data_IF_745129282231
#
_entry.id   IF_745129282231
#
_cell.length_a   1.000
_cell.length_b   1.000
_cell.length_c   1.000
_cell.angle_alpha   90.00
_cell.angle_beta   90.00
_cell.angle_gamma   90.00
#
_symmetry.space_group_name_H-M   'P 1'
#
loop_
_entity.id
_entity.type
_entity.pdbx_description
1 polymer ?
#
# COMPACT_ATOMS: atom_id res chain seq x y z
N UNK A 1 -24.02 -23.25 -37.72
CA UNK A 1 -25.18 -22.38 -37.35
C UNK A 1 -26.12 -22.02 -36.06
N UNK A 2 -26.60 -23.50 -35.31
CA UNK A 2 -27.18 -24.15 -34.57
C UNK A 2 -26.38 -24.24 -33.21
N UNK A 3 -25.12 -25.46 -33.36
CA UNK A 3 -24.21 -25.36 -32.83
C UNK A 3 -23.52 -24.11 -32.28
N UNK A 4 -23.15 -23.19 -32.96
CA UNK A 4 -22.39 -21.53 -32.57
C UNK A 4 -23.34 -20.94 -31.89
N UNK A 5 -24.23 -21.47 -31.40
CA UNK A 5 -25.28 -20.49 -30.31
C UNK A 5 -25.08 -20.73 -29.15
N UNK A 6 -24.87 -22.30 -28.71
CA UNK A 6 -24.86 -22.97 -27.33
C UNK A 6 -23.22 -22.18 -26.49
N UNK A 7 -22.10 -22.41 -27.94
CA UNK A 7 -20.92 -21.60 -27.10
C UNK A 7 -21.23 -20.36 -26.30
N UNK A 8 -22.11 -19.87 -26.05
CA UNK A 8 -22.68 -18.65 -25.57
C UNK A 8 -23.72 -18.80 -24.43
N UNK A 9 -23.76 -20.45 -24.26
CA UNK A 9 -25.09 -20.79 -22.89
C UNK A 9 -23.54 -21.29 -21.56
N UNK A 10 -24.28 -21.45 -20.71
CA UNK A 10 -23.68 -21.90 -19.75
C UNK A 10 -23.60 -23.53 -19.51
N UNK A 11 -22.35 -23.69 -19.61
CA UNK A 11 -22.25 -25.13 -19.31
C UNK A 11 -22.92 -26.06 -18.44
N UNK A 12 -23.52 -25.51 -17.68
CA UNK A 12 -24.07 -25.76 -16.37
C UNK A 12 -25.77 -25.96 -16.79
N UNK A 13 -26.53 -24.70 -17.94
CA UNK A 13 -27.87 -24.91 -18.73
C UNK A 13 -27.63 -26.21 -19.61
N UNK A 14 -26.26 -26.01 -20.36
CA UNK A 14 -26.55 -27.05 -21.42
C UNK A 14 -26.64 -28.42 -20.67
N UNK A 15 -26.09 -28.74 -19.80
CA UNK A 15 -25.65 -30.41 -18.56
C UNK A 15 -27.46 -30.24 -18.47
N UNK A 16 -28.31 -29.16 -17.72
CA UNK A 16 -29.11 -29.48 -17.50
C UNK A 16 -30.76 -30.15 -18.67
N UNK A 17 -30.33 -28.89 -19.51
CA UNK A 17 -31.17 -29.44 -20.89
C UNK A 17 -30.88 -30.58 -21.64
N UNK A 18 -29.56 -31.23 -21.27
CA UNK A 18 -28.98 -32.36 -22.25
C UNK A 18 -28.91 -33.50 -21.37
N UNK A 19 -29.88 -33.54 -20.22
CA UNK A 19 -29.12 -34.40 -19.08
C UNK A 19 -29.75 -35.65 -19.37
N UNK A 20 -30.58 -36.51 -20.50
CA UNK A 20 -30.52 -37.75 -20.91
C UNK A 20 -30.12 -37.95 -22.24
N UNK A 21 -29.41 -36.65 -22.70
CA UNK A 21 -28.36 -37.16 -23.84
C UNK A 21 -27.11 -36.83 -23.91
N UNK A 22 -26.67 -36.81 -23.21
CA UNK A 22 -24.98 -37.08 -22.51
C UNK A 22 -24.30 -37.06 -23.49
N UNK A 23 -24.18 -37.83 -24.29
CA UNK A 23 -22.72 -39.04 -25.18
C UNK A 23 -23.17 -37.48 -26.52
N UNK A 24 -24.46 -37.33 -27.22
CA UNK A 24 -24.24 -35.88 -28.18
C UNK A 24 -23.88 -34.69 -27.81
N UNK A 25 -23.72 -33.90 -26.54
CA UNK A 25 -23.18 -33.40 -25.71
C UNK A 25 -21.62 -33.69 -25.72
N UNK A 26 -21.17 -34.52 -25.58
CA UNK A 26 -19.76 -34.68 -25.61
C UNK A 26 -19.11 -35.27 -26.93
N UNK A 27 -20.14 -35.58 -27.65
CA UNK A 27 -19.50 -35.37 -29.14
C UNK A 27 -19.50 -33.92 -29.98
N UNK A 28 -20.59 -33.39 -29.94
CA UNK A 28 -20.82 -32.27 -30.81
C UNK A 28 -20.21 -30.71 -30.55
N UNK A 29 -20.28 -30.56 -29.29
CA UNK A 29 -20.05 -29.65 -28.23
C UNK A 29 -18.04 -29.00 -28.07
N UNK A 30 -17.53 -28.21 -28.76
CA UNK A 30 -15.91 -28.23 -28.88
C UNK A 30 -15.31 -27.40 -27.99
N UNK A 31 -16.34 -26.58 -26.77
CA UNK A 31 -16.13 -25.84 -25.71
C UNK A 31 -17.31 -25.44 -25.05
N UNK A 32 -16.55 -25.61 -23.63
CA UNK A 32 -17.40 -25.49 -22.34
C UNK A 32 -16.83 -23.76 -21.19
N UNK A 33 -18.11 -23.27 -20.84
CA UNK A 33 -18.05 -22.21 -20.02
C UNK A 33 -19.04 -22.45 -18.81
N UNK A 34 -18.18 -22.78 -17.64
CA UNK A 34 -18.71 -23.00 -16.56
C UNK A 34 -18.92 -21.86 -15.79
N UNK A 35 -20.37 -21.36 -15.04
CA UNK A 35 -20.56 -20.03 -14.45
C UNK A 35 -21.43 -21.20 -13.48
N UNK A 36 -20.67 -21.21 -12.03
CA UNK A 36 -21.31 -22.47 -11.44
C UNK A 36 -21.78 -21.02 -10.00
N UNK A 37 -22.31 -19.93 -10.60
CA UNK A 37 -22.76 -18.73 -9.43
C UNK A 37 -24.61 -19.25 -9.10
N UNK A 38 -24.89 -19.31 -7.82
CA UNK A 38 -25.98 -19.44 -7.33
C UNK A 38 -27.05 -21.38 -8.23
N UNK A 39 -25.63 -21.80 -8.40
CA UNK A 39 -26.08 -23.78 -8.30
C UNK A 39 -26.20 -24.20 -6.66
N UNK A 40 -28.11 -25.03 -6.53
CA UNK A 40 -27.50 -25.81 -5.64
C UNK A 40 -26.36 -26.85 -5.51
N UNK A 41 -26.26 -27.01 -4.34
CA UNK A 41 -25.11 -28.21 -3.53
C UNK A 41 -25.21 -29.44 -4.85
N UNK A 42 -26.41 -29.85 -4.40
CA UNK A 42 -26.80 -31.41 -5.40
C UNK A 42 -26.60 -31.18 -6.88
N UNK A 43 -26.57 -29.82 -7.39
CA UNK A 43 -26.57 -30.13 -8.80
C UNK A 43 -24.77 -30.12 -9.40
N UNK A 44 -24.42 -28.93 -8.48
CA UNK A 44 -23.09 -29.31 -8.45
C UNK A 44 -22.42 -30.49 -8.39
N UNK A 45 -22.54 -31.12 -7.26
CA UNK A 45 -22.35 -32.33 -7.40
C UNK A 45 -22.53 -33.60 -7.93
N UNK A 46 -23.44 -33.71 -9.21
CA UNK A 46 -24.17 -34.35 -9.92
C UNK A 46 -22.76 -33.98 -11.52
N UNK A 47 -22.86 -32.97 -11.13
CA UNK A 47 -22.11 -32.04 -12.91
C UNK A 47 -20.23 -32.47 -12.08
N UNK A 48 -19.84 -31.79 -11.09
CA UNK A 48 -18.52 -32.56 -10.96
C UNK A 48 -18.23 -34.22 -10.93
N UNK A 49 -19.24 -34.78 -9.90
CA UNK A 49 -18.96 -36.48 -9.87
C UNK A 49 -19.24 -36.67 -11.01
N UNK A 50 -20.53 -36.70 -12.19
CA UNK A 50 -20.61 -37.31 -13.35
C UNK A 50 -20.37 -36.90 -14.49
N UNK A 51 -20.16 -35.29 -14.96
CA UNK A 51 -19.75 -34.80 -16.06
C UNK A 51 -18.71 -34.36 -16.28
N UNK A 52 -17.83 -34.04 -15.08
CA UNK A 52 -16.82 -32.68 -15.28
C UNK A 52 -15.56 -33.75 -15.87
N UNK A 53 -15.55 -34.52 -15.62
CA UNK A 53 -13.93 -35.20 -16.04
C UNK A 53 -13.78 -36.02 -17.30
N UNK A 54 -14.98 -36.06 -17.98
CA UNK A 54 -15.15 -36.21 -19.54
C UNK A 54 -15.20 -35.08 -20.47
N UNK A 55 -15.06 -33.45 -19.75
CA UNK A 55 -15.16 -33.01 -20.55
C UNK A 55 -14.05 -31.41 -20.02
N UNK A 56 -13.26 -31.93 -19.38
CA UNK A 56 -12.14 -30.82 -18.91
C UNK A 56 -11.47 -30.63 -19.77
N UNK A 57 -10.63 -31.22 -20.58
CA UNK A 57 -10.27 -30.78 -21.80
C UNK A 57 -10.39 -29.87 -22.64
N UNK A 58 -11.78 -29.47 -22.65
CA UNK A 58 -12.70 -28.57 -23.27
C UNK A 58 -13.17 -27.60 -22.75
N UNK A 59 -13.02 -27.41 -21.33
CA UNK A 59 -13.60 -26.30 -20.70
C UNK A 59 -12.19 -24.91 -21.24
N UNK A 60 -13.05 -24.03 -21.48
CA UNK A 60 -12.32 -22.77 -21.74
C UNK A 60 -12.17 -21.54 -20.71
N UNK A 61 -13.57 -21.78 -19.93
CA UNK A 61 -13.63 -20.67 -18.54
C UNK A 61 -14.39 -21.76 -17.25
N UNK A 62 -14.24 -21.11 -16.56
CA UNK A 62 -14.30 -21.69 -15.32
C UNK A 62 -14.66 -20.90 -14.12
N UNK A 63 -15.75 -20.54 -13.42
CA UNK A 63 -16.09 -19.77 -12.15
C UNK A 63 -16.27 -20.60 -11.26
N UNK A 64 -15.79 -20.61 -10.23
CA UNK A 64 -16.27 -20.78 -8.72
C UNK A 64 -16.47 -20.15 -7.47
N UNK A 65 -17.37 -20.36 -7.00
CA UNK A 65 -18.15 -19.59 -5.73
C UNK A 65 -17.93 -19.98 -4.61
N UNK A 66 -17.92 -19.40 -3.25
CA UNK A 66 -18.21 -19.21 -2.08
C UNK A 66 -18.99 -19.08 -1.01
N UNK A 67 -19.97 -18.33 -1.73
CA UNK A 67 -21.13 -17.91 -0.89
C UNK A 67 -22.15 -18.31 -0.18
N UNK A 68 -22.97 -17.55 0.09
CA UNK A 68 -23.85 -18.30 1.05
C UNK A 68 -24.88 -19.57 0.64
N UNK A 69 -25.09 -19.45 -0.67
CA UNK A 69 -25.87 -20.06 -1.17
C UNK A 69 -25.00 -21.75 -2.37
N UNK A 70 -23.65 -21.16 -2.25
CA UNK A 70 -22.42 -22.00 -2.15
C UNK A 70 -21.86 -22.50 -1.84
N UNK A 71 -21.59 -22.25 -0.28
CA UNK A 71 -20.65 -22.29 1.06
C UNK A 71 -20.37 -24.42 0.56
N UNK A 72 -18.97 -24.45 0.60
CA UNK A 72 -17.81 -24.89 0.61
C UNK A 72 -18.10 -25.56 -1.06
N UNK A 73 -18.46 -24.87 -2.06
CA UNK A 73 -18.14 -25.62 -3.37
C UNK A 73 -16.49 -25.22 -4.00
N UNK A 74 -15.88 -24.44 -3.42
CA UNK A 74 -14.22 -24.56 -4.06
C UNK A 74 -13.38 -25.54 -3.49
N UNK A 75 -13.67 -25.82 -2.05
CA UNK A 75 -13.25 -27.33 -1.75
C UNK A 75 -14.24 -28.57 -2.13
N UNK A 76 -15.36 -28.67 -2.27
CA UNK A 76 -15.99 -29.66 -2.92
C UNK A 76 -15.44 -29.92 -4.47
N UNK A 77 -15.30 -29.51 -5.10
CA UNK A 77 -14.66 -28.79 -7.17
C UNK A 77 -13.15 -29.74 -6.53
N UNK A 78 -12.45 -29.40 -5.63
CA UNK A 78 -11.22 -29.74 -4.95
C UNK A 78 -10.71 -31.38 -5.00
N UNK A 79 -11.94 -31.62 -4.42
CA UNK A 79 -12.43 -33.30 -4.20
C UNK A 79 -12.54 -33.94 -5.41
N UNK A 80 -13.24 -33.38 -6.04
CA UNK A 80 -13.65 -34.32 -7.29
C UNK A 80 -12.27 -34.08 -8.36
N UNK A 81 -11.71 -32.84 -8.65
CA UNK A 81 -11.07 -32.57 -9.58
C UNK A 81 -9.15 -32.03 -8.19
N UNK A 82 -8.43 -33.43 -8.21
CA UNK A 82 -7.68 -33.38 -7.58
C UNK A 82 -6.44 -32.69 -8.77
N UNK A 83 -6.79 -32.79 -9.65
CA UNK A 83 -5.15 -31.99 -10.35
C UNK A 83 -5.66 -31.12 -11.98
N UNK A 84 -5.23 -29.99 -12.02
CA UNK A 84 -5.24 -29.13 -12.85
C UNK A 84 -5.13 -29.13 -14.35
N UNK A 85 -4.21 -30.76 -13.84
CA UNK A 85 -3.16 -31.03 -15.62
C UNK A 85 -4.33 -31.41 -16.98
N UNK A 86 -5.41 -31.55 -16.69
CA UNK A 86 -6.70 -32.50 -17.09
C UNK A 86 -7.37 -31.19 -17.94
N UNK A 87 -6.85 -29.63 -17.68
CA UNK A 87 -7.76 -28.62 -18.37
C UNK A 87 -6.75 -28.06 -19.21
N UNK A 88 -7.15 -28.69 -20.49
CA UNK A 88 -5.52 -28.15 -21.46
C UNK A 88 -6.25 -27.08 -22.21
N UNK A 89 -7.56 -27.07 -22.02
CA UNK A 89 -7.84 -26.32 -23.15
C UNK A 89 -8.63 -24.17 -21.83
N UNK A 90 -8.43 -24.71 -20.89
CA UNK A 90 -8.77 -23.67 -19.87
C UNK A 90 -7.76 -21.97 -19.60
N UNK A 91 -8.66 -20.75 -20.27
CA UNK A 91 -8.47 -19.60 -20.60
C UNK A 91 -8.82 -18.44 -19.48
N UNK A 92 -9.31 -19.06 -18.95
CA UNK A 92 -10.06 -18.23 -17.46
C UNK A 92 -10.44 -18.72 -16.63
N UNK A 93 -9.86 -18.65 -15.42
CA UNK A 93 -10.10 -19.60 -13.93
C UNK A 93 -10.81 -18.12 -13.28
N UNK A 94 -11.71 -18.09 -12.48
CA UNK A 94 -12.30 -17.00 -11.52
C UNK A 94 -12.99 -17.21 -10.49
N UNK A 95 -12.39 -17.09 -9.16
CA UNK A 95 -12.70 -17.39 -8.16
C UNK A 95 -13.05 -16.61 -7.04
N UNK A 96 -14.29 -16.50 -6.67
CA UNK A 96 -15.20 -15.62 -5.74
C UNK A 96 -15.42 -16.01 -4.73
N UNK A 97 -15.42 -15.12 -3.41
CA UNK A 97 -15.73 -15.26 -2.08
C UNK A 97 -14.97 -16.35 -1.46
N UNK A 98 -13.38 -16.24 -1.83
CA UNK A 98 -12.60 -16.98 -1.07
C UNK A 98 -12.16 -16.32 0.89
N UNK A 99 -12.09 -17.34 1.44
CA UNK A 99 -12.18 -17.22 2.56
C UNK A 99 -11.02 -18.25 3.32
N UNK A 100 -10.09 -18.63 2.65
CA UNK A 100 -8.95 -19.44 2.95
C UNK A 100 -7.68 -19.01 2.17
N UNK A 101 -6.75 -18.77 3.10
CA UNK A 101 -5.74 -18.40 2.14
C UNK A 101 -4.87 -20.04 1.86
N UNK A 102 -4.99 -21.21 2.96
CA UNK A 102 -4.16 -22.40 2.36
C UNK A 102 -5.08 -22.71 1.14
N UNK A 103 -6.59 -22.39 0.46
CA UNK A 103 -7.01 -23.06 -0.07
C UNK A 103 -6.40 -21.95 -1.33
N UNK A 104 -6.44 -20.85 -1.23
CA UNK A 104 -5.78 -19.84 -2.00
C UNK A 104 -4.01 -20.55 -2.61
N UNK A 105 -3.56 -20.58 -1.79
CA UNK A 105 -1.61 -21.57 -1.97
C UNK A 105 -2.35 -22.86 -2.64
N UNK A 106 -2.99 -23.36 -2.08
CA UNK A 106 -3.30 -24.62 -2.99
C UNK A 106 -3.50 -24.58 -4.63
N UNK A 107 -4.78 -23.43 -5.05
CA UNK A 107 -4.70 -23.68 -6.25
C UNK A 107 -4.03 -22.56 -7.22
N UNK A 108 -3.25 -21.72 -6.58
CA UNK A 108 -1.84 -21.02 -7.04
C UNK A 108 -0.67 -22.35 -7.02
N UNK A 109 -0.54 -23.28 -6.75
CA UNK A 109 0.19 -24.40 -6.41
C UNK A 109 -0.56 -25.41 -7.90
N UNK A 110 -1.53 -25.36 -8.10
CA UNK A 110 -1.80 -26.30 -9.41
C UNK A 110 -2.14 -25.13 -10.17
N UNK A 111 -2.17 -23.91 -10.53
CA UNK A 111 -1.59 -23.03 -12.07
C UNK A 111 -0.71 -23.59 -12.57
N UNK A 112 0.33 -23.81 -12.06
CA UNK A 112 1.34 -24.41 -13.33
C UNK A 112 0.99 -25.43 -13.87
N UNK A 113 -0.17 -26.27 -13.80
CA UNK A 113 -0.37 -27.17 -14.74
C UNK A 113 -1.34 -26.59 -15.86
N UNK A 114 -1.04 -25.62 -15.99
CA UNK A 114 -2.67 -25.17 -16.92
C UNK A 114 -1.96 -23.55 -18.02
N UNK A 115 -1.56 -24.55 -18.84
CA UNK A 115 0.00 -24.11 -20.01
C UNK A 115 -1.33 -22.98 -20.83
N UNK A 116 -2.31 -22.96 -21.06
CA UNK A 116 -3.34 -21.73 -21.92
C UNK A 116 -4.00 -21.40 -20.92
N UNK A 117 -3.69 -20.90 -19.74
CA UNK A 117 -4.33 -19.76 -18.67
C UNK A 117 -4.10 -18.64 -18.69
N UNK A 118 -4.81 -17.30 -19.65
CA UNK A 118 -4.70 -16.04 -19.53
C UNK A 118 -4.94 -15.44 -18.55
N UNK A 119 -6.65 -15.52 -17.67
CA UNK A 119 -6.70 -15.28 -16.54
C UNK A 119 -7.14 -15.76 -15.65
N UNK A 120 -6.47 -15.30 -14.49
CA UNK A 120 -6.66 -16.01 -12.92
C UNK A 120 -7.19 -14.85 -12.08
N UNK A 121 -8.32 -14.37 -11.86
CA UNK A 121 -8.96 -13.74 -11.23
C UNK A 121 -9.83 -14.04 -9.97
N UNK A 122 -9.65 -13.24 -8.66
CA UNK A 122 -9.75 -13.59 -7.36
C UNK A 122 -10.97 -12.35 -7.04
N UNK A 123 -12.06 -12.59 -7.19
CA UNK A 123 -12.79 -11.72 -6.37
C UNK A 123 -13.63 -12.07 -5.05
N UNK A 124 -13.46 -10.86 -4.05
CA UNK A 124 -14.15 -10.57 -2.82
C UNK A 124 -13.60 -11.67 -1.99
N UNK A 125 -12.27 -11.99 -1.95
CA UNK A 125 -11.53 -12.69 -1.26
C UNK A 125 -10.88 -12.06 -0.04
N UNK A 126 -11.10 -12.82 1.77
CA UNK A 126 -11.05 -12.38 2.45
C UNK A 126 -10.19 -13.24 2.89
N UNK A 127 -8.82 -13.35 3.51
CA UNK A 127 -7.72 -13.73 4.41
C UNK A 127 -7.67 -13.47 5.65
N UNK A 128 -8.19 -14.14 6.80
CA UNK A 128 -7.73 -14.27 7.97
C UNK A 128 -6.35 -14.39 8.40
N UNK A 129 -5.39 -13.82 8.31
CA UNK A 129 -3.93 -14.03 8.97
C UNK A 129 -4.03 -14.23 10.63
N UNK A 130 -4.56 -15.40 10.94
CA UNK A 130 -3.84 -15.91 12.10
C UNK A 130 -2.67 -16.27 11.85
N UNK A 131 -1.84 -15.15 13.29
CA UNK A 131 -1.10 -15.56 14.08
C UNK A 131 -0.93 -16.12 14.91
N UNK A 132 -0.62 -17.38 15.32
CA UNK A 132 -0.58 -18.49 16.70
C UNK A 132 -1.08 -17.12 17.84
N UNK A 133 -2.01 -17.16 18.23
CA UNK A 133 -2.94 -17.37 19.82
C UNK A 133 -4.38 -17.32 19.73
N UNK A 134 -4.65 -18.98 20.40
CA UNK A 134 -6.03 -19.01 20.41
C UNK A 134 -6.52 -18.62 21.84
N UNK A 135 -6.73 -17.42 21.94
CA UNK A 135 -6.91 -16.43 22.85
C UNK A 135 -7.71 -15.45 21.45
N UNK A 136 -9.15 -15.13 21.88
CA UNK A 136 -10.32 -14.01 21.03
C UNK A 136 -10.23 -13.04 21.92
N UNK A 137 -9.58 -11.94 21.78
CA UNK A 137 -9.64 -10.48 23.03
C UNK A 137 -10.40 -9.92 22.07
N UNK A 138 -11.74 -9.38 22.43
CA UNK A 138 -12.72 -8.69 21.95
C UNK A 138 -11.88 -7.00 22.71
N UNK A 139 -11.85 -6.21 21.59
CA UNK A 139 -11.66 -4.45 21.56
C UNK A 139 -12.46 -3.88 22.86
N UNK A 140 -12.58 -4.08 23.67
CA UNK A 140 -13.29 -3.10 24.56
C UNK A 140 -13.50 -2.04 24.45
N UNK A 141 -12.65 -1.13 24.39
CA UNK A 141 -11.95 0.28 24.08
C UNK A 141 -11.20 0.63 23.01
N UNK A 142 -11.07 1.51 22.35
CA UNK A 142 -10.07 2.03 21.18
C UNK A 142 -10.86 1.30 20.15
N UNK A 143 -10.59 2.15 18.86
CA UNK A 143 -11.08 1.74 17.67
C UNK A 143 -10.42 0.79 16.67
N UNK A 144 -10.65 0.38 15.91
CA UNK A 144 -9.58 -1.11 15.09
C UNK A 144 -8.80 0.14 14.65
N UNK A 145 -7.46 -1.19 14.72
CA UNK A 145 -6.57 -0.41 14.03
C UNK A 145 -6.63 -0.80 12.41
N UNK A 146 -5.98 0.63 11.48
CA UNK A 146 -5.76 0.26 10.16
C UNK A 146 -7.04 0.86 9.52
N UNK A 147 -7.99 1.33 10.25
CA UNK A 147 -9.42 2.12 9.90
C UNK A 147 -9.44 3.41 10.14
N UNK A 148 -9.59 4.31 8.88
CA UNK A 148 -9.61 5.45 8.48
C UNK A 148 -9.74 6.38 9.52
N UNK A 149 -11.36 5.73 9.58
CA UNK A 149 -12.43 6.70 10.47
C UNK A 149 -11.76 6.23 12.24
N UNK A 150 -11.17 5.49 12.59
CA UNK A 150 -10.57 5.53 13.76
C UNK A 150 -9.20 6.49 14.39
N UNK A 151 -8.37 6.64 13.32
CA UNK A 151 -7.14 7.37 13.92
C UNK A 151 -7.98 9.06 13.61
N UNK A 152 -9.07 9.57 13.08
CA UNK A 152 -9.76 10.55 13.08
C UNK A 152 -10.64 10.68 14.59
N UNK A 153 -11.29 9.85 14.83
CA UNK A 153 -11.56 9.49 16.45
C UNK A 153 -10.72 9.50 17.25
N UNK A 154 -9.44 8.91 17.11
CA UNK A 154 -8.14 9.10 18.27
C UNK A 154 -7.58 10.76 18.03
N UNK A 155 -7.76 11.45 16.98
CA UNK A 155 -6.73 12.77 16.90
C UNK A 155 -8.50 13.59 17.71
N UNK A 156 -9.54 13.58 17.51
CA UNK A 156 -10.54 14.57 18.28
C UNK A 156 -10.11 13.96 19.77
N UNK A 157 -9.80 12.82 20.04
CA UNK A 157 -9.95 12.39 21.82
C UNK A 157 -8.81 12.79 22.22
N UNK A 158 -7.71 13.17 21.29
CA UNK A 158 -6.15 13.51 22.02
C UNK A 158 -6.82 15.02 22.26
N UNK A 159 -6.97 15.90 20.87
CA UNK A 159 -7.08 17.36 20.97
C UNK A 159 -7.79 17.50 22.53
N UNK A 160 -8.91 16.72 23.04
CA UNK A 160 -9.44 17.04 24.31
C UNK A 160 -8.66 16.77 25.40
N UNK A 161 -8.10 15.27 25.32
CA UNK A 161 -7.01 15.49 26.72
C UNK A 161 -5.76 16.11 26.46
N UNK A 162 -5.28 16.89 25.83
CA UNK A 162 -4.08 17.42 25.47
C UNK A 162 -4.29 19.09 25.74
N UNK A 163 -5.50 19.41 25.50
CA UNK A 163 -5.73 20.95 25.84
C UNK A 163 -5.37 21.60 27.08
N UNK A 164 -5.03 21.34 28.15
CA UNK A 164 -4.43 21.82 29.25
C UNK A 164 -2.61 22.20 28.91
N UNK A 165 -2.51 21.24 28.00
CA UNK A 165 -0.88 21.41 27.91
C UNK A 165 -0.65 22.26 26.92
N UNK A 166 -1.54 22.72 25.61
CA UNK A 166 -1.58 23.33 24.65
C UNK A 166 -1.85 25.11 25.12
N UNK A 167 -2.63 25.13 26.31
CA UNK A 167 -3.17 26.42 27.04
C UNK A 167 -1.62 26.29 27.76
N UNK A 168 -1.47 25.57 28.66
CA UNK A 168 0.13 25.92 29.31
C UNK A 168 1.40 26.34 28.38
N UNK A 169 1.49 26.04 27.33
CA UNK A 169 2.34 26.18 26.18
C UNK A 169 2.50 27.04 25.94
N UNK A 170 1.20 27.72 25.54
CA UNK A 170 0.41 28.73 24.93
C UNK A 170 0.65 30.35 25.64
N UNK A 171 0.62 29.98 26.93
CA UNK A 171 0.88 31.03 28.15
C UNK A 171 1.99 31.07 27.78
N UNK A 172 2.97 30.28 28.06
CA UNK A 172 4.52 30.54 28.01
C UNK A 172 5.57 30.79 26.72
N UNK A 173 4.41 31.25 25.40
CA UNK A 173 4.62 31.52 24.11
C UNK A 173 5.87 30.17 23.47
N UNK A 174 5.90 28.59 24.28
CA UNK A 174 6.54 27.76 23.75
C UNK A 174 5.80 26.93 22.69
N UNK A 175 6.71 26.01 22.42
CA UNK A 175 6.29 25.59 20.54
C UNK A 175 5.61 24.18 21.74
N UNK A 176 4.44 24.02 21.19
CA UNK A 176 3.80 22.05 21.50
C UNK A 176 3.45 22.33 20.01
N UNK A 177 3.80 20.82 19.51
CA UNK A 177 3.73 20.08 18.13
C UNK A 177 3.13 18.62 18.51
N UNK A 178 2.13 17.99 17.72
CA UNK A 178 1.94 16.83 17.68
C UNK A 178 1.59 16.31 16.47
N UNK A 179 2.09 14.81 16.11
CA UNK A 179 2.13 14.14 15.20
C UNK A 179 1.72 12.69 15.65
N UNK A 180 0.29 12.44 15.42
CA UNK A 180 -0.37 11.21 15.33
C UNK A 180 -0.14 11.31 17.29
N UNK A 181 0.86 9.96 17.34
CA UNK A 181 1.20 9.85 18.98
C UNK A 181 2.62 10.36 19.56
N UNK A 182 3.32 11.01 18.88
CA UNK A 182 4.37 11.45 18.77
C UNK A 182 3.91 13.09 19.39
N UNK A 183 4.66 13.83 20.55
CA UNK A 183 4.36 15.34 20.79
C UNK A 183 6.11 15.47 21.29
N UNK A 184 5.75 16.83 20.69
CA UNK A 184 7.20 17.55 21.00
C UNK A 184 6.70 18.76 21.53
N UNK A 185 7.70 19.11 22.57
CA UNK A 185 7.61 20.24 23.27
C UNK A 185 8.74 21.20 24.01
N UNK A 186 9.00 22.43 24.06
CA UNK A 186 9.76 23.47 24.31
C UNK A 186 9.72 23.57 25.84
N UNK A 187 10.50 24.25 26.54
CA UNK A 187 10.17 25.07 27.61
C UNK A 187 11.45 25.72 28.30
N UNK A 188 10.86 26.49 28.92
CA UNK A 188 11.85 27.33 29.91
C UNK A 188 11.96 27.57 30.90
N UNK A 189 11.33 26.75 31.54
CA UNK A 189 10.60 26.36 32.77
C UNK A 189 11.39 25.40 33.55
N UNK A 190 11.84 25.27 35.14
CA UNK A 190 12.63 23.91 35.65
C UNK A 190 12.09 22.56 35.05
N UNK A 191 13.11 21.94 35.68
CA UNK A 191 12.72 20.13 35.02
C UNK A 191 11.45 19.65 36.04
N UNK A 192 11.64 20.46 37.55
CA UNK A 192 10.46 19.98 38.28
C UNK A 192 9.25 20.64 37.72
N UNK A 193 9.01 21.80 37.46
CA UNK A 193 7.59 22.11 37.07
C UNK A 193 7.12 21.34 36.03
N UNK A 194 8.06 21.39 34.86
CA UNK A 194 7.22 20.44 33.81
C UNK A 194 7.08 19.70 34.11
N UNK A 195 8.37 18.58 35.29
CA UNK A 195 7.66 17.36 35.21
C UNK A 195 5.99 17.24 36.41
N UNK A 196 6.01 18.16 36.77
CA UNK A 196 4.45 18.03 37.45
C UNK A 196 3.31 18.60 36.16
N UNK A 197 3.83 19.15 35.39
CA UNK A 197 3.00 19.74 34.36
C UNK A 197 2.52 18.24 33.73
N UNK A 198 3.36 17.69 33.56
CA UNK A 198 3.55 16.26 32.79
C UNK A 198 2.72 15.03 33.85
N UNK A 199 2.98 14.92 35.04
CA UNK A 199 2.13 14.19 35.82
C UNK A 199 0.72 14.68 35.82
N UNK A 200 0.52 15.97 36.08
CA UNK A 200 -0.76 16.67 35.96
C UNK A 200 -1.32 15.88 34.75
N UNK A 201 -1.04 15.82 33.51
CA UNK A 201 -1.49 15.12 32.08
C UNK A 201 -1.56 13.71 32.34
N UNK A 202 -0.70 13.26 32.74
CA UNK A 202 -0.72 11.69 32.80
C UNK A 202 -1.85 11.03 33.76
N UNK A 203 -2.68 12.06 34.89
CA UNK A 203 -4.08 11.80 35.69
C UNK A 203 -5.06 11.63 35.48
N UNK A 204 -5.35 12.76 33.68
CA UNK A 204 -6.54 12.64 33.40
C UNK A 204 -7.53 11.34 32.37
N UNK A 205 -6.09 11.14 32.10
CA UNK A 205 -6.52 9.10 31.90
C UNK A 205 -5.93 8.23 32.40
N UNK A 206 -6.49 6.90 33.06
CA UNK A 206 -5.31 5.84 33.30
C UNK A 206 -5.26 5.51 31.90
N UNK A 207 -5.43 5.43 30.72
CA UNK A 207 -5.34 3.92 29.45
C UNK A 207 -4.19 5.30 28.69
N UNK A 208 -3.84 6.05 28.90
CA UNK A 208 -2.75 6.93 28.44
C UNK A 208 -1.27 7.33 29.44
N UNK A 209 -0.50 6.92 28.54
CA UNK A 209 0.93 7.07 29.60
C UNK A 209 1.54 7.68 28.57
N UNK A 210 2.52 8.96 28.98
CA UNK A 210 3.34 9.49 28.72
C UNK A 210 4.30 9.11 29.38
N UNK A 211 5.47 8.92 28.21
CA UNK A 211 6.98 8.78 27.92
C UNK A 211 7.79 9.50 28.32
N UNK A 212 7.81 10.37 28.88
CA UNK A 212 8.49 11.70 28.30
C UNK A 212 10.04 11.93 28.27
N UNK A 213 10.60 12.47 27.43
CA UNK A 213 12.21 12.29 27.20
C UNK A 213 12.49 13.44 27.10
N UNK A 214 13.31 14.53 28.41
CA UNK A 214 13.20 15.97 28.55
C UNK A 214 14.94 15.83 28.43
N UNK A 215 15.43 16.66 27.93
CA UNK A 215 17.11 16.72 27.33
C UNK A 215 16.92 18.20 26.39
N UNK A 216 18.56 18.46 26.39
CA UNK A 216 18.57 19.58 25.19
C UNK A 216 18.75 18.86 23.58
N UNK A 217 18.93 17.21 24.07
CA UNK A 217 18.76 16.63 22.66
C UNK A 217 17.31 15.90 22.59
N UNK A 218 16.82 15.77 22.02
CA UNK A 218 15.97 14.91 21.68
C UNK A 218 15.67 14.51 20.42
N UNK A 219 15.13 13.06 19.88
CA UNK A 219 14.55 12.52 18.64
C UNK A 219 13.55 12.45 18.99
N UNK A 220 12.75 12.82 17.12
CA UNK A 220 11.64 13.43 17.19
C UNK A 220 10.83 12.63 16.10
N UNK A 221 10.33 12.09 15.71
CA UNK A 221 10.12 11.26 14.40
C UNK A 221 11.35 10.98 13.43
N UNK A 222 11.91 11.85 12.78
CA UNK A 222 13.19 11.41 11.39
C UNK A 222 14.16 12.11 12.24
N UNK A 223 14.22 13.10 12.82
CA UNK A 223 14.83 14.02 13.47
C UNK A 223 15.60 13.92 14.40
N UNK A 224 16.70 14.23 14.85
CA UNK A 224 17.70 14.67 15.79
C UNK A 224 17.74 15.83 16.37
N UNK A 225 16.79 17.01 17.17
CA UNK A 225 16.69 17.87 17.42
C UNK A 225 17.54 18.81 18.74
N UNK A 226 18.77 19.91 18.79
CA UNK A 226 19.44 20.15 19.37
C UNK A 226 18.93 21.61 19.87
N UNK A 227 18.82 21.61 21.10
CA UNK A 227 18.57 23.33 21.62
C UNK A 227 20.26 23.46 22.64
N UNK A 228 20.28 24.57 21.62
CA UNK A 228 21.72 25.48 22.37
C UNK A 228 21.21 26.67 22.48
N UNK A 229 21.21 27.39 23.75
CA UNK A 229 20.79 28.21 24.01
C UNK A 229 19.37 29.51 23.69
N UNK A 230 18.95 28.35 23.21
CA UNK A 230 17.05 28.91 22.46
C UNK A 230 17.40 28.70 21.34
N UNK A 231 18.46 28.07 20.40
CA UNK A 231 18.44 28.16 18.70
C UNK A 231 18.53 26.60 18.76
N UNK A 232 17.09 26.02 17.72
CA UNK A 232 17.00 24.69 17.84
C UNK A 232 17.69 24.62 16.29
N UNK A 233 18.30 23.46 16.60
CA UNK A 233 18.94 22.68 15.49
C UNK A 233 18.55 21.37 14.84
N UNK A 234 18.56 20.73 13.65
CA UNK A 234 17.94 19.60 13.33
C UNK A 234 19.39 19.07 12.51
N UNK A 235 18.81 17.87 12.68
CA UNK A 235 19.91 16.60 11.65
C UNK A 235 18.90 15.16 11.84
N UNK A 236 19.12 14.26 10.84
CA UNK A 236 18.38 13.52 10.92
C UNK A 236 18.78 12.34 12.29
N UNK A 237 17.62 11.86 12.34
CA UNK A 237 17.68 10.68 12.85
C UNK A 237 17.32 9.10 12.69
N UNK A 238 18.40 8.00 13.00
CA UNK A 238 18.21 6.84 12.69
C UNK A 238 18.61 5.75 13.84
N UNK A 239 17.16 5.29 13.89
CA UNK A 239 16.93 4.68 14.96
C UNK A 239 18.14 3.27 15.40
N UNK A 240 18.49 2.72 16.22
CA UNK A 240 19.90 2.67 16.38
C UNK A 240 19.52 0.77 15.59
N UNK A 241 18.51 -0.04 15.46
CA UNK A 241 18.11 -0.75 14.68
C UNK A 241 17.94 -0.73 13.24
N UNK A 242 17.93 0.31 12.95
CA UNK A 242 17.53 0.85 11.04
C UNK A 242 18.67 0.61 10.77
N UNK A 243 18.30 -1.04 9.49
CA UNK A 243 19.13 -0.97 8.45
C UNK A 243 19.38 -0.26 7.45
N UNK A 244 20.58 -0.15 7.36
CA UNK A 244 20.95 0.87 5.54
C UNK A 244 20.22 0.65 4.68
N UNK A 245 18.91 0.22 4.47
CA UNK A 245 18.41 -0.18 3.04
C UNK A 245 17.70 0.90 2.82
N UNK A 246 18.27 1.08 1.05
CA UNK A 246 17.48 1.58 0.24
C UNK A 246 17.10 0.33 -0.53
N UNK A 247 16.12 0.61 -1.63
CA UNK A 247 15.65 -0.26 -2.18
C UNK A 247 16.86 -0.37 -3.05
N UNK A 248 17.17 -2.22 -3.34
CA UNK A 248 18.30 -2.89 -3.92
C UNK A 248 18.50 -2.80 -5.39
N UNK A 249 19.59 -2.19 -6.04
CA UNK A 249 19.52 -1.76 -7.26
C UNK A 249 19.44 -2.61 -8.34
N UNK A 250 19.17 -4.14 -8.04
CA UNK A 250 18.98 -5.48 -8.98
C UNK A 250 17.42 -5.99 -8.54
N UNK A 251 16.75 -4.93 -7.83
CA UNK A 251 15.26 -5.28 -7.54
C UNK A 251 14.83 -4.94 -8.68
N UNK A 252 13.36 -5.76 -9.00
CA UNK A 252 12.46 -5.38 -10.34
C UNK A 252 11.82 -4.29 -10.09
N UNK A 253 12.16 -3.19 -10.08
CA UNK A 253 11.47 -1.55 -10.09
C UNK A 253 12.04 -1.11 -11.40
N UNK A 254 11.07 0.05 -11.97
CA UNK A 254 11.66 0.69 -13.06
C UNK A 254 12.98 1.49 -12.99
N UNK A 255 13.63 1.91 -13.51
CA UNK A 255 14.82 2.41 -13.74
C UNK A 255 14.52 4.36 -13.07
N UNK A 256 13.66 4.75 -13.18
CA UNK A 256 13.07 6.17 -13.03
C UNK A 256 13.38 6.25 -11.47
N UNK A 257 12.84 4.82 -10.81
CA UNK A 257 12.52 4.85 -8.97
C UNK A 257 14.01 4.75 -8.78
N UNK A 258 14.81 3.91 -9.21
CA UNK A 258 16.36 3.88 -9.06
C UNK A 258 17.36 5.44 -9.01
N UNK A 259 16.53 5.89 -10.19
CA UNK A 259 17.18 7.37 -10.29
C UNK A 259 17.01 8.18 -9.40
N UNK A 260 15.54 8.41 -8.75
CA UNK A 260 15.07 9.31 -7.94
C UNK A 260 15.75 9.30 -6.60
N UNK A 261 16.19 7.71 -5.70
CA UNK A 261 16.66 7.23 -4.78
C UNK A 261 17.39 8.19 -4.24
N UNK A 262 18.57 8.64 -5.09
CA UNK A 262 19.42 9.06 -4.75
C UNK A 262 18.80 10.97 -4.67
N UNK A 263 18.17 11.09 -5.36
CA UNK A 263 18.28 12.62 -5.28
C UNK A 263 17.29 12.94 -4.30
N UNK A 264 16.19 12.07 -3.82
CA UNK A 264 15.20 12.40 -2.55
C UNK A 264 15.59 11.92 -1.36
N UNK A 265 16.96 11.83 -1.31
CA UNK A 265 17.27 11.19 -0.07
C UNK A 265 18.35 12.47 0.11
N UNK A 266 19.07 13.18 -1.00
CA UNK A 266 19.79 14.63 -0.65
C UNK A 266 18.37 15.86 -0.36
N UNK A 267 17.20 15.57 -0.65
CA UNK A 267 16.39 16.43 -0.68
C UNK A 267 16.25 16.21 0.67
N UNK A 268 15.89 15.09 1.30
CA UNK A 268 15.39 14.57 2.41
C UNK A 268 16.43 15.20 3.70
N UNK A 269 17.65 15.35 3.42
CA UNK A 269 18.89 15.77 3.99
C UNK A 269 19.04 17.28 3.77
N UNK A 270 19.05 17.76 3.16
CA UNK A 270 19.19 19.24 3.05
C UNK A 270 17.81 19.71 3.57
N UNK A 271 16.71 18.75 3.57
CA UNK A 271 15.19 19.45 3.97
C UNK A 271 15.27 19.83 6.05
N UNK A 272 16.20 18.43 6.55
CA UNK A 272 16.29 17.97 7.54
C UNK A 272 17.39 18.49 8.62
N UNK A 273 18.71 18.60 7.79
CA UNK A 273 19.27 19.44 8.19
C UNK A 273 19.87 20.90 8.39
N UNK A 274 19.77 21.37 10.07
CA UNK A 274 20.09 23.10 9.46
C UNK A 274 21.41 23.13 9.31
N UNK A 275 22.19 22.29 9.36
CA UNK A 275 23.77 23.26 9.13
C UNK A 275 24.32 22.32 8.03
N UNK A 276 25.62 22.81 6.79
CA UNK A 276 26.00 22.00 6.20
C UNK A 276 26.90 20.81 6.62
N UNK A 277 27.44 20.85 7.93
CA UNK A 277 28.28 19.90 8.23
C UNK A 277 27.17 18.61 8.86
N UNK A 278 25.78 19.25 8.99
CA UNK A 278 24.95 17.44 9.23
C UNK A 278 24.42 17.11 8.06
N UNK A 279 24.37 18.01 7.02
CA UNK A 279 24.12 17.32 5.63
C UNK A 279 24.78 16.67 4.83
N UNK A 280 26.24 17.42 5.06
CA UNK A 280 27.34 16.74 4.81
C UNK A 280 27.84 15.32 4.99
N UNK A 281 27.62 15.47 6.34
CA UNK A 281 27.84 13.88 6.85
C UNK A 281 26.60 12.74 6.71
N UNK A 282 25.26 13.57 6.30
CA UNK A 282 24.18 12.44 5.87
C UNK A 282 24.42 12.51 4.82
N UNK A 283 25.23 13.06 3.74
CA UNK A 283 24.84 12.92 2.23
C UNK A 283 26.46 12.22 2.09
N UNK A 284 27.58 11.41 2.91
CA UNK A 284 28.47 10.06 3.34
C UNK A 284 27.48 9.06 3.67
N UNK A 285 26.69 9.53 4.42
CA UNK A 285 26.05 7.77 5.13
C UNK A 285 25.10 7.76 4.07
N UNK A 286 24.18 8.66 2.95
CA UNK A 286 23.36 8.07 1.89
C UNK A 286 24.61 6.86 1.12
N UNK A 287 25.48 7.94 0.63
CA UNK A 287 26.28 7.25 -0.17
C UNK A 287 27.00 5.89 0.34
N UNK A 288 26.99 5.45 1.23
CA UNK A 288 27.60 4.51 2.06
C UNK A 288 26.37 3.51 1.32
N UNK A 289 24.72 3.82 2.06
CA UNK A 289 23.65 3.14 1.97
C UNK A 289 23.79 2.44 0.90
N UNK A 290 24.04 3.64 -0.20
CA UNK A 290 23.48 2.98 -2.08
C UNK A 290 24.18 2.11 -1.99
N UNK A 291 25.69 2.10 -1.62
CA UNK A 291 26.55 1.47 -2.26
C UNK A 291 26.37 0.06 -1.70
N UNK A 292 25.79 -0.12 -0.33
CA UNK A 292 25.53 -1.22 0.49
C UNK A 292 24.11 -2.60 -0.45
N UNK A 293 23.63 -1.42 -0.75
CA UNK A 293 22.55 -1.56 -1.95
C UNK A 293 22.36 -2.04 -2.86
N UNK A 294 24.04 -1.86 -3.61
CA UNK A 294 24.39 -2.35 -5.02
C UNK A 294 24.19 -1.37 -5.94
N UNK A 295 24.32 0.19 -5.98
CA UNK A 295 24.46 1.60 -6.63
C UNK A 295 25.76 1.29 -7.24
N UNK A 296 25.97 1.59 -8.54
CA UNK A 296 27.66 1.90 -9.15
C UNK A 296 27.78 3.45 -8.59
N UNK A 297 29.09 2.95 -8.55
CA UNK A 297 29.72 4.57 -7.36
C UNK A 297 29.55 5.73 -8.73
N UNK A 298 29.55 5.12 -10.03
CA UNK A 298 29.51 6.33 -10.88
C UNK A 298 28.07 7.21 -10.99
N UNK A 299 26.80 6.02 -10.89
CA UNK A 299 25.88 6.27 -10.60
C UNK A 299 25.36 7.39 -9.86
N UNK A 300 25.88 6.84 -8.27
CA UNK A 300 25.62 7.79 -7.11
C UNK A 300 26.20 8.97 -7.17
N UNK A 301 27.46 9.21 -8.22
CA UNK A 301 28.21 10.67 -8.53
C UNK A 301 26.93 11.61 -9.29
N UNK A 302 26.99 10.62 -10.30
CA UNK A 302 25.54 11.32 -10.94
C UNK A 302 24.72 12.37 -10.76
N UNK A 303 24.10 11.03 -9.53
CA UNK A 303 22.80 11.61 -8.97
C UNK A 303 22.75 12.44 -8.53
N UNK A 304 24.38 12.43 -7.27
CA UNK A 304 24.26 13.39 -6.45
C UNK A 304 24.92 14.66 -6.65
N UNK A 305 25.49 15.18 -7.77
CA UNK A 305 25.94 15.95 -8.89
C UNK A 305 24.66 16.52 -9.04
N UNK A 306 24.02 15.55 -10.16
CA UNK A 306 22.20 16.06 -10.71
C UNK A 306 21.81 16.85 -9.89
N UNK A 307 21.41 16.48 -8.11
CA UNK A 307 20.74 17.10 -7.09
C UNK A 307 21.80 18.94 -6.84
N UNK A 308 22.72 18.83 -6.76
CA UNK A 308 23.25 19.78 -6.89
C UNK A 308 22.94 21.31 -7.82
N UNK A 309 23.16 20.60 -9.06
CA UNK A 309 22.61 21.08 -10.25
C UNK A 309 21.23 21.91 -10.61
N UNK A 310 20.26 20.51 -9.96
CA UNK A 310 19.18 21.36 -10.69
C UNK A 310 18.68 21.89 -9.20
N UNK A 311 19.07 22.04 -8.19
CA UNK A 311 19.24 23.29 -7.01
C UNK A 311 20.11 24.43 -7.03
N UNK A 312 20.65 24.49 -8.06
CA UNK A 312 21.60 26.26 -8.32
C UNK A 312 22.74 25.76 -7.48
N UNK A 313 23.33 24.82 -6.82
CA UNK A 313 24.38 24.74 -5.82
C UNK A 313 25.25 23.91 -5.76
N UNK A 314 25.79 24.16 -7.45
CA UNK A 314 26.96 23.24 -7.80
C UNK A 314 27.76 23.31 -6.89
N UNK A 315 28.62 24.68 -6.31
CA UNK A 315 29.65 24.81 -5.41
C UNK A 315 29.62 23.94 -4.08
N UNK A 316 28.46 23.29 -3.76
CA UNK A 316 28.72 22.70 -2.70
C UNK A 316 29.24 21.26 -2.58
N UNK A 317 28.84 20.52 -4.02
CA UNK A 317 29.34 19.61 -4.65
C UNK A 317 31.14 19.87 -3.92
N UNK A 318 31.50 21.16 -4.11
CA UNK A 318 33.03 20.86 -3.95
C UNK A 318 33.54 21.49 -2.74
N UNK A 319 33.05 22.30 -2.24
CA UNK A 319 33.33 23.42 -1.49
C UNK A 319 32.37 23.60 -0.09
N UNK A 320 32.91 23.81 1.20
CA UNK A 320 32.12 24.02 2.12
C UNK A 320 31.39 25.51 2.11
N UNK A 321 30.33 25.72 1.83
CA UNK A 321 29.87 27.02 1.84
C UNK A 321 28.19 27.06 2.66
N UNK A 322 28.73 27.50 3.79
CA UNK A 322 27.89 27.62 4.54
C UNK A 322 26.21 28.53 3.67
N UNK A 323 26.58 29.56 3.02
CA UNK A 323 25.95 30.56 2.28
C UNK A 323 25.00 30.10 2.02
N UNK A 324 25.68 29.47 0.14
CA UNK A 324 25.03 28.65 -0.12
C UNK A 324 24.23 27.14 0.21
N UNK A 325 24.24 27.00 1.62
CA UNK A 325 23.76 26.03 1.79
C UNK A 325 22.61 26.68 2.61
N UNK A 326 22.43 27.58 3.31
CA UNK A 326 21.26 28.05 3.72
C UNK A 326 20.28 28.32 3.00
N UNK A 327 20.84 28.92 1.66
CA UNK A 327 19.84 29.41 0.17
C UNK A 327 19.45 27.94 0.08
N UNK A 328 20.03 27.44 -0.20
CA UNK A 328 19.28 25.84 -0.85
C UNK A 328 18.46 25.12 0.21
N UNK A 329 19.06 25.30 1.53
CA UNK A 329 18.16 24.67 2.50
C UNK A 329 16.72 26.07 3.02
N UNK A 330 16.60 26.68 2.80
CA UNK A 330 15.54 27.19 2.61
C UNK A 330 14.51 27.13 1.78
N UNK A 331 14.94 26.85 0.82
CA UNK A 331 14.39 26.70 -0.71
C UNK A 331 13.61 25.69 -0.55
N UNK A 332 14.45 24.62 -0.07
CA UNK A 332 14.02 23.10 -0.21
C UNK A 332 13.11 22.81 1.14
N UNK A 333 12.93 23.46 2.09
CA UNK A 333 12.11 23.70 3.08
C UNK A 333 10.75 24.34 3.06
N UNK A 334 10.64 25.31 2.07
CA UNK A 334 9.87 25.89 1.79
C UNK A 334 9.10 25.54 0.46
N UNK A 335 9.45 24.47 0.12
CA UNK A 335 9.34 23.86 -1.40
C UNK A 335 8.05 23.10 -0.92
N UNK A 336 6.62 23.70 -1.72
CA UNK A 336 5.26 22.99 -1.29
C UNK A 336 5.44 21.65 -1.92
N UNK A 337 4.81 20.70 -1.27
CA UNK A 337 4.83 19.30 -1.74
C UNK A 337 4.05 18.93 -2.98
N UNK A 338 4.27 18.38 -4.22
CA UNK A 338 2.96 18.14 -5.00
C UNK A 338 1.74 17.79 -4.60
N UNK A 339 1.39 16.96 -3.37
CA UNK A 339 0.18 17.32 -2.83
C UNK A 339 -0.34 17.93 -2.47
N UNK A 340 0.53 19.05 -1.63
CA UNK A 340 0.04 20.30 -1.14
C UNK A 340 -0.65 21.28 -2.61
N UNK A 341 0.15 21.49 -3.55
CA UNK A 341 -0.11 21.71 -4.87
C UNK A 341 -1.22 21.12 -5.21
N UNK A 342 -1.29 20.05 -5.64
CA UNK A 342 -2.62 19.84 -5.45
C UNK A 342 -3.89 19.74 -4.85
N UNK A 343 -3.71 19.25 -3.47
CA UNK A 343 -4.50 20.43 -2.70
C UNK A 343 -4.88 21.63 -2.58
N UNK A 344 -4.02 22.07 -3.04
CA UNK A 344 -4.44 24.07 -3.26
C UNK A 344 -5.32 24.41 -4.19
N UNK A 345 -4.85 23.37 -5.75
CA UNK A 345 -5.75 23.47 -6.53
C UNK A 345 -7.09 23.15 -6.77
N UNK A 346 -7.53 21.83 -5.60
CA UNK A 346 -9.03 21.45 -5.65
C UNK A 346 -9.20 22.25 -4.70
N UNK A 347 -8.83 23.17 -4.02
CA UNK A 347 -9.25 23.90 -2.99
C UNK A 347 -9.93 25.37 -3.87
N UNK A 348 -8.98 25.75 -4.73
CA UNK A 348 -9.27 27.03 -5.90
C UNK A 348 -10.35 26.61 -6.79
N UNK A 349 -10.12 25.30 -7.46
CA UNK A 349 -10.91 25.14 -8.77
C UNK A 349 -11.70 23.49 -8.20
N UNK A 350 -12.57 23.10 -7.27
CA UNK A 350 -12.82 22.01 -7.49
C UNK A 350 -13.79 21.25 -8.07
N UNK A 351 -14.10 22.14 -9.34
CA UNK A 351 -14.78 21.81 -10.47
C UNK A 351 -13.90 20.79 -11.33
N UNK A 352 -12.67 21.81 -11.39
CA UNK A 352 -11.50 20.82 -12.43
C UNK A 352 -10.83 19.77 -11.39
N UNK A 353 -10.67 20.14 -10.26
CA UNK A 353 -10.01 18.91 -9.53
C UNK A 353 -10.46 18.75 -8.31
N UNK A 354 -11.62 17.30 -8.18
CA UNK A 354 -12.72 17.47 -7.22
C UNK A 354 -11.61 16.51 -6.15
N UNK A 355 -12.17 16.72 -4.98
CA UNK A 355 -11.31 16.36 -3.54
C UNK A 355 -11.41 14.88 -3.59
N UNK A 356 -12.19 14.00 -4.00
CA UNK A 356 -12.21 13.02 -4.45
C UNK A 356 -11.45 12.32 -5.39
N UNK A 357 -10.90 11.12 -5.06
CA UNK A 357 -9.87 10.25 -5.90
C UNK A 357 -10.22 9.75 -7.17
N UNK A 358 -10.42 10.73 -8.14
CA UNK A 358 -11.05 10.28 -9.10
C UNK A 358 -10.95 8.75 -9.59
N UNK A 359 -10.93 7.06 -9.89
CA UNK A 359 -10.37 6.42 -10.52
C UNK A 359 -9.80 7.00 -11.49
N UNK A 360 -8.72 6.43 -11.34
CA UNK A 360 -7.75 7.00 -12.38
C UNK A 360 -8.10 7.07 -14.01
N UNK A 361 -8.42 8.59 -14.65
CA UNK A 361 -9.12 8.15 -16.25
C UNK A 361 -7.85 6.94 -16.79
N UNK A 362 -8.06 6.27 -17.43
CA UNK A 362 -7.82 4.95 -18.29
C UNK A 362 -7.24 6.35 -19.01
N UNK A 363 -6.33 5.78 -19.53
CA UNK A 363 -5.15 6.78 -20.96
C UNK A 363 -6.27 6.30 -21.82
N UNK A 364 -7.46 7.44 -22.45
CA UNK A 364 -8.23 7.27 -23.93
C UNK A 364 -7.05 6.07 -25.16
N UNK A 365 -6.02 6.58 -25.40
CA UNK A 365 -5.29 5.66 -26.35
C UNK A 365 -4.89 4.27 -25.68
N UNK A 366 -4.71 3.68 -24.40
CA UNK A 366 -4.86 2.54 -24.12
C UNK A 366 -5.92 2.06 -24.32
N UNK A 367 -7.11 2.68 -24.07
CA UNK A 367 -8.79 1.87 -24.30
C UNK A 367 -8.75 1.86 -25.52
N UNK A 368 -8.53 3.14 -26.50
CA UNK A 368 -8.62 2.49 -28.25
C UNK A 368 -7.77 1.52 -28.58
N UNK A 369 -7.01 1.44 -28.02
CA UNK A 369 -5.90 -0.09 -28.20
C UNK A 369 -6.76 -1.06 -27.40
N UNK A 370 -7.57 -1.34 -26.75
CA UNK A 370 -8.05 -2.83 -25.89
C UNK A 370 -9.35 -2.61 -26.86
N UNK A 371 -10.33 -1.62 -27.58
CA UNK A 371 -11.34 -1.60 -27.93
C UNK A 371 -11.49 -0.78 -28.69
N UNK A 372 -11.87 -1.43 -29.90
CA UNK A 372 -11.26 -0.29 -31.04
C UNK A 372 -12.06 0.08 -31.63
N UNK A 373 -13.69 -0.31 -31.46
CA UNK A 373 -14.73 0.30 -31.90
C UNK A 373 -15.84 1.00 -30.56
N UNK A 374 -14.90 2.09 -29.64
CA UNK A 374 -15.81 2.66 -28.84
C UNK A 374 -16.24 3.52 -29.52
N UNK A 375 -17.49 3.71 -29.88
CA UNK A 375 -17.72 5.30 -30.87
C UNK A 375 -17.20 6.70 -29.99
N UNK A 376 -17.00 7.64 -30.50
CA UNK A 376 -16.25 8.66 -29.84
C UNK A 376 -17.33 9.64 -29.17
N UNK A 377 -17.14 9.81 -28.36
CA UNK A 377 -18.28 10.68 -27.56
C UNK A 377 -17.50 12.23 -27.53
N UNK A 378 -18.12 12.53 -28.73
CA UNK A 378 -18.12 14.33 -28.68
C UNK A 378 -19.54 15.10 -28.75
N UNK A 379 -19.29 16.12 -28.03
CA UNK A 379 -20.62 16.44 -26.71
C UNK A 379 -22.02 17.06 -27.26
#
# INVERSE_FOLDING_TARGET
MLLDLFDYFNGVDLLRIFYDFNSLLYKQYRSYRFNFNSISKHNFDIICSQHLSFITDRIISLSLFDNENTSGQINLFRFYIPSFSRFTQLRSLSIFHLHSHYTLMKVIDKCHYLNHLNYLNFYFCSFRFQYVIKQYYKQTRGGAMGSAFTQVYANIYMLGWEQNLIEHQASKNEIYGRYIDDIFMTTNESYDVITAVLQQAQKQDVNIKINPTISNSVNFLDITIINTNGQLTTSIYYKPTADPYYLPYKSDHPHNIHRNIPYTALVRAARLCSNLHDFHRERLRVHVFLLLNGYRPHFISNHFQRFFQVNKADILYKYFDDNTYAKLHRQLLYQTSKRKLEEQAMKNEPVLFPPVLQQRSWNQRLIKYLIPNLPDDDP
#
